data_IF_324035376930
#
_entry.id   IF_324035376930
#
_cell.length_a   1.000
_cell.length_b   1.000
_cell.length_c   1.000
_cell.angle_alpha   90.00
_cell.angle_beta   90.00
_cell.angle_gamma   90.00
#
_symmetry.space_group_name_H-M   'P 1'
#
loop_
_entity.id
_entity.type
_entity.pdbx_description
1 polymer ?
#
# COMPACT_ATOMS: atom_id res chain seq x y z
N UNK A 1 -4.78 7.11 35.52
CA UNK A 1 -3.26 6.49 36.15
C UNK A 1 -2.40 6.26 35.01
N UNK A 2 -2.04 6.88 34.74
CA UNK A 2 -1.14 6.65 33.29
C UNK A 2 0.00 5.54 33.92
N UNK A 3 -0.50 4.19 33.25
CA UNK A 3 0.07 2.68 33.45
C UNK A 3 1.73 2.82 33.17
N UNK A 4 2.85 2.90 34.52
CA UNK A 4 4.29 2.74 33.69
C UNK A 4 4.44 1.90 32.56
N UNK A 5 5.39 2.32 31.43
CA UNK A 5 5.26 1.66 29.95
C UNK A 5 5.91 0.22 30.30
N UNK A 6 5.75 -0.89 30.33
CA UNK A 6 6.36 -2.10 30.68
C UNK A 6 7.78 -2.07 29.92
N UNK A 7 8.93 -2.60 30.66
CA UNK A 7 10.48 -2.52 29.93
C UNK A 7 10.23 -3.33 29.08
N UNK A 8 10.54 -2.41 27.34
CA UNK A 8 10.33 -3.60 26.44
C UNK A 8 11.81 -4.43 26.29
N UNK A 9 11.11 -5.70 26.49
CA UNK A 9 12.73 -6.94 26.34
C UNK A 9 13.01 -6.91 24.90
N UNK A 10 14.54 -7.16 24.71
CA UNK A 10 15.14 -7.21 23.80
C UNK A 10 14.39 -8.53 23.17
N UNK A 11 14.44 -8.89 21.65
CA UNK A 11 14.05 -9.88 20.76
C UNK A 11 15.45 -10.22 20.38
N UNK A 12 15.80 -11.59 19.90
CA UNK A 12 16.44 -12.03 18.90
C UNK A 12 16.07 -12.28 18.06
N UNK A 13 16.44 -11.54 16.95
CA UNK A 13 15.97 -11.82 15.16
C UNK A 13 16.10 -13.08 14.60
N UNK A 14 15.22 -13.78 14.00
CA UNK A 14 15.16 -15.09 13.73
C UNK A 14 16.07 -15.20 12.48
N UNK A 15 16.05 -13.69 11.60
CA UNK A 15 16.83 -14.26 10.21
C UNK A 15 18.75 -13.95 10.66
N UNK A 16 19.11 -12.88 11.48
CA UNK A 16 20.37 -12.12 11.30
C UNK A 16 20.99 -12.80 12.74
N UNK A 17 19.66 -13.00 13.65
CA UNK A 17 20.13 -13.44 15.11
C UNK A 17 20.48 -12.47 16.28
N UNK A 18 20.85 -11.23 15.80
CA UNK A 18 21.56 -9.69 16.39
C UNK A 18 20.50 -9.44 17.64
N UNK A 19 20.34 -9.08 18.46
CA UNK A 19 19.29 -8.33 19.28
C UNK A 19 18.66 -6.98 18.91
N UNK A 20 17.74 -6.91 19.32
CA UNK A 20 16.90 -5.94 18.70
C UNK A 20 15.92 -5.27 20.01
N UNK A 21 15.42 -4.51 19.97
CA UNK A 21 14.27 -3.58 20.73
C UNK A 21 13.30 -3.32 19.65
N UNK A 22 11.72 -3.88 20.21
CA UNK A 22 11.04 -3.85 19.26
C UNK A 22 10.56 -2.52 19.33
N UNK A 23 10.01 -1.80 18.28
CA UNK A 23 9.32 -0.50 18.41
C UNK A 23 8.15 -0.32 19.27
N UNK A 24 7.83 0.52 19.99
CA UNK A 24 6.84 1.11 21.02
C UNK A 24 5.62 0.58 20.51
N UNK A 25 5.02 1.02 19.27
CA UNK A 25 4.12 0.94 19.14
C UNK A 25 3.72 -1.04 18.59
N UNK A 26 4.82 -1.93 18.03
CA UNK A 26 4.89 -2.84 17.52
C UNK A 26 5.03 -3.43 18.56
N UNK A 27 5.45 -3.90 19.54
CA UNK A 27 5.73 -4.25 21.13
C UNK A 27 5.85 -5.53 20.25
N UNK A 28 5.07 -6.83 20.71
CA UNK A 28 5.39 -8.22 20.47
C UNK A 28 5.10 -8.45 19.07
N UNK A 29 3.74 -7.82 18.05
CA UNK A 29 4.06 -8.11 16.83
C UNK A 29 5.29 -7.87 16.15
N UNK A 30 6.68 -7.30 16.49
CA UNK A 30 8.00 -6.80 15.72
C UNK A 30 8.24 -8.32 15.76
N UNK A 31 8.46 -9.39 15.15
CA UNK A 31 8.95 -10.66 14.88
C UNK A 31 10.67 -10.38 14.49
N UNK A 32 11.09 -9.14 13.77
CA UNK A 32 11.96 -9.16 12.84
C UNK A 32 12.79 -7.49 13.40
N UNK A 33 13.95 -7.56 13.27
CA UNK A 33 14.59 -6.76 13.58
C UNK A 33 14.33 -5.43 12.81
N UNK A 34 14.42 -4.26 12.29
CA UNK A 34 14.30 -3.08 11.61
C UNK A 34 15.30 -3.00 10.15
N UNK A 35 16.40 -4.27 10.50
CA UNK A 35 17.64 -4.09 8.76
C UNK A 35 16.54 -4.35 7.95
N UNK A 36 17.00 -3.90 6.64
CA UNK A 36 16.59 -4.29 5.35
C UNK A 36 15.99 -5.55 5.07
N UNK A 37 17.36 -6.30 4.64
CA UNK A 37 17.90 -7.42 4.66
C UNK A 37 16.43 -8.54 5.09
N UNK A 38 16.41 -8.31 7.17
CA UNK A 38 15.40 -9.04 7.77
C UNK A 38 14.01 -9.08 7.09
N UNK A 39 13.90 -7.87 7.11
CA UNK A 39 12.55 -7.19 6.04
C UNK A 39 11.86 -7.91 5.07
N UNK A 40 13.15 -7.98 4.11
CA UNK A 40 12.67 -8.95 2.90
C UNK A 40 12.57 -10.23 3.15
N UNK A 41 12.97 -10.99 4.05
CA UNK A 41 13.42 -12.52 4.27
C UNK A 41 12.06 -12.38 5.26
N UNK A 42 11.26 -11.78 5.80
CA UNK A 42 10.18 -11.71 6.31
C UNK A 42 8.98 -11.94 5.95
N UNK A 43 8.94 -10.69 4.94
CA UNK A 43 7.72 -10.78 3.76
C UNK A 43 7.89 -11.69 2.77
N UNK A 44 9.50 -12.46 2.18
CA UNK A 44 8.89 -13.69 1.22
C UNK A 44 8.66 -15.02 2.43
N UNK A 45 9.19 -15.03 3.44
CA UNK A 45 8.16 -16.12 4.50
C UNK A 45 7.03 -15.96 4.65
N UNK A 46 6.51 -14.86 4.78
CA UNK A 46 5.68 -14.05 5.28
C UNK A 46 4.32 -14.68 3.77
N UNK A 47 4.77 -14.54 2.67
CA UNK A 47 4.12 -14.58 1.12
C UNK A 47 3.97 -16.10 0.48
N UNK A 48 5.32 -17.14 1.39
CA UNK A 48 5.16 -18.05 0.79
C UNK A 48 4.31 -19.15 1.91
N UNK A 49 4.03 -18.76 3.10
CA UNK A 49 3.07 -19.26 4.08
C UNK A 49 1.67 -18.75 3.85
N UNK A 50 1.55 -17.11 2.96
CA UNK A 50 0.21 -17.41 2.94
C UNK A 50 -0.13 -18.08 1.48
N UNK A 51 0.56 -17.85 0.65
CA UNK A 51 0.69 -18.80 -0.85
C UNK A 51 0.33 -20.79 -0.55
N UNK A 52 1.03 -20.96 0.59
CA UNK A 52 0.47 -22.44 1.02
C UNK A 52 -0.46 -22.62 1.76
N UNK A 53 -1.34 -21.68 2.37
CA UNK A 53 -2.55 -21.77 2.70
C UNK A 53 -3.74 -21.52 1.84
N UNK A 54 -3.08 -20.84 0.89
CA UNK A 54 -4.38 -20.02 -0.22
C UNK A 54 -4.23 -20.77 -1.82
N UNK A 55 -3.92 -22.02 -1.67
CA UNK A 55 -3.43 -22.40 -3.46
C UNK A 55 -4.46 -22.73 -4.02
N UNK A 56 -5.96 -22.50 -3.36
CA UNK A 56 -6.57 -22.36 -4.87
C UNK A 56 -6.86 -21.70 -5.36
N UNK A 57 -6.71 -20.16 -4.32
CA UNK A 57 -6.32 -18.82 -5.10
C UNK A 57 -5.45 -18.25 -6.07
N UNK A 58 -4.56 -18.86 -5.90
CA UNK A 58 -2.91 -18.59 -5.82
C UNK A 58 -2.44 -19.30 -7.39
N UNK A 59 -3.26 -20.54 -7.30
CA UNK A 59 -3.20 -21.02 -8.51
C UNK A 59 -3.52 -20.49 -9.77
N UNK A 60 -5.01 -19.76 -10.02
CA UNK A 60 -5.78 -19.57 -11.18
C UNK A 60 -5.53 -17.42 -10.96
N UNK A 61 -5.02 -16.78 -9.83
CA UNK A 61 -4.61 -15.45 -9.53
C UNK A 61 -4.23 -15.02 -11.15
N UNK A 62 -3.21 -15.49 -11.79
CA UNK A 62 -2.48 -14.98 -13.13
C UNK A 62 -3.56 -15.13 -14.07
N UNK A 63 -4.35 -16.09 -14.58
CA UNK A 63 -5.21 -16.12 -15.45
C UNK A 63 -6.42 -15.63 -15.12
N UNK A 64 -7.21 -15.77 -14.03
CA UNK A 64 -8.44 -15.05 -13.62
C UNK A 64 -8.16 -13.40 -13.28
N UNK A 65 -7.42 -13.05 -12.66
CA UNK A 65 -7.35 -11.39 -12.43
C UNK A 65 -6.20 -10.71 -12.90
N UNK A 66 -4.77 -11.31 -12.77
CA UNK A 66 -3.44 -10.44 -13.44
C UNK A 66 -3.83 -10.18 -15.05
N UNK A 67 -4.06 -11.37 -15.79
CA UNK A 67 -4.03 -11.24 -17.27
C UNK A 67 -5.08 -10.26 -17.70
N UNK A 68 -6.61 -10.86 -17.42
CA UNK A 68 -7.55 -10.21 -17.62
C UNK A 68 -7.43 -8.47 -17.91
N UNK A 69 -6.61 -8.25 -16.18
CA UNK A 69 -6.54 -6.77 -15.93
C UNK A 69 -5.57 -6.20 -16.76
N UNK A 70 -4.85 -6.78 -16.74
CA UNK A 70 -3.51 -6.42 -17.89
C UNK A 70 -4.23 -5.79 -19.32
N UNK A 71 -5.19 -7.38 -19.85
CA UNK A 71 -5.70 -6.94 -21.11
C UNK A 71 -6.40 -5.69 -21.69
N UNK A 72 -7.48 -6.08 -20.41
CA UNK A 72 -8.50 -4.80 -20.18
C UNK A 72 -7.55 -3.06 -20.73
N UNK A 73 -8.16 -2.55 -21.95
CA UNK A 73 -8.30 -1.47 -22.03
C UNK A 73 -8.11 -0.85 -20.68
N UNK A 74 -7.40 0.42 -20.88
CA UNK A 74 -7.29 1.45 -19.47
C UNK A 74 -8.87 1.95 -19.07
N UNK A 75 -8.49 2.34 -17.97
CA UNK A 75 -9.66 2.71 -16.39
C UNK A 75 -11.05 2.97 -17.73
N UNK A 76 -11.67 2.87 -17.62
CA UNK A 76 -13.38 2.75 -18.46
C UNK A 76 -13.13 4.81 -18.44
N UNK A 77 -13.05 5.34 -19.52
CA UNK A 77 -13.76 6.88 -19.14
C UNK A 77 -14.85 7.31 -18.70
N UNK A 78 -14.36 7.84 -17.63
CA UNK A 78 -15.25 8.49 -16.59
C UNK A 78 -16.26 9.04 -17.09
N UNK A 79 -17.49 8.76 -16.48
CA UNK A 79 -18.46 9.13 -17.61
C UNK A 79 -18.35 10.81 -17.01
N UNK A 80 -19.31 11.40 -18.04
CA UNK A 80 -19.55 13.10 -17.90
C UNK A 80 -20.20 13.24 -16.21
N UNK A 81 -20.75 12.42 -16.11
CA UNK A 81 -21.83 12.69 -14.52
C UNK A 81 -20.65 12.31 -13.62
N UNK A 82 -20.03 11.29 -13.25
CA UNK A 82 -19.48 11.00 -12.59
C UNK A 82 -18.44 11.68 -12.28
N UNK A 83 -17.85 12.77 -13.30
CA UNK A 83 -16.64 13.30 -13.40
C UNK A 83 -17.13 14.64 -12.10
N UNK A 84 -18.57 15.25 -12.32
CA UNK A 84 -19.54 16.23 -11.74
C UNK A 84 -19.94 15.83 -10.41
N UNK A 85 -19.96 14.69 -9.90
CA UNK A 85 -20.06 14.36 -8.26
C UNK A 85 -18.83 14.29 -8.17
N UNK A 86 -17.49 13.61 -8.55
CA UNK A 86 -15.88 13.85 -7.92
C UNK A 86 -15.47 15.55 -7.74
N UNK A 87 -16.10 16.00 -8.68
CA UNK A 87 -15.57 17.65 -8.71
C UNK A 87 -16.24 18.39 -7.34
N UNK A 88 -17.91 18.18 -7.67
CA UNK A 88 -18.95 18.42 -6.50
C UNK A 88 -18.23 17.94 -5.23
N UNK A 89 -17.71 17.26 -5.09
CA UNK A 89 -16.79 16.40 -3.90
C UNK A 89 -15.53 16.71 -3.34
N UNK A 90 -15.01 17.72 -3.94
CA UNK A 90 -14.03 18.34 -3.75
C UNK A 90 -14.30 19.63 -3.14
N UNK A 91 -13.24 20.67 -2.09
CA UNK A 91 -13.04 21.69 -1.71
C UNK A 91 -13.29 22.57 -2.78
N UNK A 92 -13.87 23.41 -2.34
CA UNK A 92 -14.54 24.89 -3.57
C UNK A 92 -13.03 25.17 -4.12
N UNK A 93 -11.95 25.37 -3.32
CA UNK A 93 -10.59 26.29 -3.94
C UNK A 93 -10.27 25.32 -4.93
N UNK A 94 -9.91 23.71 -4.68
CA UNK A 94 -9.59 22.58 -5.22
C UNK A 94 -10.04 22.65 -6.80
N UNK A 95 -11.79 22.21 -6.76
CA UNK A 95 -12.18 22.40 -7.80
C UNK A 95 -12.29 23.67 -8.73
N UNK A 96 -12.42 24.82 -8.21
CA UNK A 96 -12.05 26.06 -9.18
C UNK A 96 -10.92 26.28 -9.87
N UNK A 97 -9.80 25.51 -8.85
CA UNK A 97 -8.15 25.97 -9.55
C UNK A 97 -8.17 24.68 -10.96
N UNK A 98 -8.88 23.56 -10.46
CA UNK A 98 -8.98 22.21 -11.35
C UNK A 98 -9.61 22.92 -12.75
N UNK A 99 -11.01 23.71 -12.69
CA UNK A 99 -11.55 23.70 -13.40
C UNK A 99 -11.16 25.19 -14.67
N UNK A 100 -10.31 26.18 -13.86
CA UNK A 100 -9.40 26.57 -14.64
C UNK A 100 -8.44 26.56 -15.44
N UNK A 101 -7.33 25.02 -14.43
CA UNK A 101 -6.23 25.21 -16.03
C UNK A 101 -7.12 24.47 -16.75
N UNK A 102 -7.79 23.68 -16.86
CA UNK A 102 -8.17 23.73 -18.24
C UNK A 102 -8.73 24.33 -18.65
N UNK A 103 -8.99 25.72 -18.88
CA UNK A 103 -9.41 26.85 -19.88
C UNK A 103 -7.85 27.51 -20.20
N UNK A 104 -7.04 26.86 -19.64
CA UNK A 104 -5.82 27.51 -20.32
C UNK A 104 -5.54 26.60 -22.08
N UNK A 105 -5.35 27.76 -22.65
CA UNK A 105 -5.31 27.72 -24.39
C UNK A 105 -3.70 26.73 -23.97
N UNK A 106 -3.86 24.63 -24.88
CA UNK A 106 -2.75 24.47 -25.25
C UNK A 106 -1.99 24.84 -26.42
N UNK A 107 -1.14 25.86 -26.15
CA UNK A 107 -0.42 26.44 -27.20
C UNK A 107 -0.32 27.75 -27.53
N UNK A 108 1.08 28.23 -26.56
CA UNK A 108 1.54 29.04 -27.18
C UNK A 108 3.19 29.00 -26.68
N UNK A 109 3.60 28.56 -27.86
CA UNK A 109 5.48 28.46 -27.91
C UNK A 109 5.57 30.20 -28.45
N UNK A 110 6.64 30.95 -28.00
CA UNK A 110 7.75 31.71 -28.63
C UNK A 110 8.00 31.65 -30.19
#
# INVERSE_FOLDING_TARGET
>A
MSRAPRRRRQKRCPFCQTLFLPHPRLGVRQQACAAPACQRQRHAANCRDWRRRNVAITQTHYEDYVRPTRAAPGPLPIAPGDLQILLGSLRPEVRDAIMTERQWPRGVSP
#
